data_IF_953948413733
#
_entry.id   IF_953948413733
#
_cell.length_a   1.000
_cell.length_b   1.000
_cell.length_c   1.000
_cell.angle_alpha   90.00
_cell.angle_beta   90.00
_cell.angle_gamma   90.00
#
_symmetry.space_group_name_H-M   'P 1'
#
loop_
_entity.id
_entity.type
_entity.pdbx_description
1 polymer ?
#
# COMPACT_ATOMS: atom_id res chain seq x y z
N UNK A 1 9.96 14.67 -27.71
CA UNK A 1 10.05 13.58 -28.61
C UNK A 1 10.94 12.50 -28.19
N UNK A 2 10.01 10.98 -28.42
CA UNK A 2 11.01 10.11 -27.67
C UNK A 2 12.29 9.65 -28.53
N UNK A 3 12.88 10.12 -27.77
CA UNK A 3 14.72 9.49 -28.77
C UNK A 3 14.99 8.03 -28.17
N UNK A 4 15.13 6.62 -29.24
CA UNK A 4 15.94 5.77 -28.60
C UNK A 4 17.06 6.11 -27.55
N UNK A 5 17.62 6.83 -28.02
CA UNK A 5 19.26 7.37 -27.02
C UNK A 5 18.63 7.25 -25.60
N UNK A 6 17.17 7.60 -25.18
CA UNK A 6 16.52 7.76 -23.90
C UNK A 6 16.24 7.12 -23.18
N UNK A 7 16.24 5.76 -23.49
CA UNK A 7 15.33 4.37 -23.14
C UNK A 7 16.14 3.96 -21.92
N UNK A 8 15.97 4.26 -20.71
CA UNK A 8 16.19 3.85 -19.28
C UNK A 8 15.70 1.85 -19.21
N UNK A 9 16.80 1.34 -18.97
CA UNK A 9 16.94 0.19 -18.61
C UNK A 9 15.77 -0.26 -17.37
N UNK A 10 14.45 -0.58 -17.77
CA UNK A 10 13.38 -1.25 -16.28
C UNK A 10 14.24 -2.48 -15.65
N UNK A 11 15.02 -3.29 -16.05
CA UNK A 11 15.38 -4.38 -15.39
C UNK A 11 16.52 -3.98 -14.39
N UNK A 12 16.61 -5.03 -13.51
CA UNK A 12 18.39 -4.62 -12.66
C UNK A 12 19.14 -5.82 -13.24
N UNK A 13 20.45 -4.80 -13.38
CA UNK A 13 21.74 -5.99 -14.05
C UNK A 13 21.96 -6.85 -13.22
N UNK A 14 21.99 -8.56 -13.37
CA UNK A 14 21.82 -9.19 -12.92
C UNK A 14 23.50 -9.28 -12.75
N UNK A 15 23.62 -9.67 -11.32
CA UNK A 15 25.47 -9.68 -10.81
C UNK A 15 25.76 -11.38 -11.47
N UNK A 16 26.77 -11.11 -12.38
CA UNK A 16 27.79 -12.27 -13.23
C UNK A 16 28.56 -12.94 -12.45
N UNK A 17 28.14 -14.12 -11.73
CA UNK A 17 29.17 -14.77 -11.04
C UNK A 17 30.12 -16.06 -11.96
N UNK A 18 31.21 -16.41 -11.48
CA UNK A 18 31.88 -17.89 -11.73
C UNK A 18 32.47 -17.49 -13.06
N UNK A 19 32.83 -16.01 -13.59
CA UNK A 19 33.21 -15.61 -14.54
C UNK A 19 34.91 -15.12 -14.75
N UNK A 20 35.62 -15.64 -13.70
CA UNK A 20 36.87 -14.94 -13.41
C UNK A 20 37.19 -13.51 -12.80
N UNK A 21 38.15 -13.10 -12.13
CA UNK A 21 38.15 -12.07 -11.12
C UNK A 21 37.71 -12.20 -9.70
N UNK A 22 37.88 -11.62 -8.74
CA UNK A 22 37.39 -11.53 -7.68
C UNK A 22 36.35 -12.72 -7.00
N UNK A 23 35.29 -12.67 -8.14
CA UNK A 23 34.26 -13.50 -8.23
C UNK A 23 33.78 -14.86 -8.69
N UNK A 24 35.37 -15.08 -9.46
CA UNK A 24 35.41 -16.27 -10.80
C UNK A 24 35.45 -17.77 -9.47
N UNK A 25 36.42 -17.44 -8.47
CA UNK A 25 36.59 -18.98 -7.90
C UNK A 25 35.14 -19.63 -6.97
N UNK A 26 34.80 -18.42 -6.34
CA UNK A 26 33.86 -19.23 -5.16
C UNK A 26 32.39 -18.23 -5.29
N UNK A 27 32.17 -17.68 -6.54
CA UNK A 27 31.07 -16.88 -6.47
C UNK A 27 30.32 -16.55 -5.60
N UNK A 28 31.34 -15.94 -4.60
CA UNK A 28 30.81 -14.99 -3.66
C UNK A 28 29.95 -16.45 -2.73
N UNK A 29 30.01 -16.94 -2.77
CA UNK A 29 29.46 -18.00 -1.60
C UNK A 29 30.96 -18.45 -0.27
N UNK A 30 32.01 -17.77 -0.48
CA UNK A 30 32.92 -18.08 -0.03
C UNK A 30 33.63 -20.23 0.08
N UNK A 31 34.71 -19.99 0.72
CA UNK A 31 35.20 -21.33 0.43
C UNK A 31 34.27 -22.51 1.03
N UNK A 32 34.35 -23.79 1.73
CA UNK A 32 33.54 -24.58 2.76
C UNK A 32 32.63 -23.89 3.52
N UNK A 33 31.26 -25.04 4.17
CA UNK A 33 30.40 -24.68 4.61
C UNK A 33 29.13 -24.63 3.71
N UNK A 34 28.01 -25.24 4.88
CA UNK A 34 26.91 -25.48 4.21
C UNK A 34 26.23 -24.19 3.15
N UNK A 35 26.12 -23.26 3.57
CA UNK A 35 26.37 -21.92 2.13
C UNK A 35 27.07 -21.99 0.77
N UNK A 36 28.28 -22.69 0.55
CA UNK A 36 28.73 -22.77 -0.24
C UNK A 36 28.25 -24.03 -0.97
N UNK A 37 27.50 -25.39 -0.67
CA UNK A 37 27.47 -26.83 -1.34
C UNK A 37 26.17 -26.22 -2.15
N UNK A 38 25.49 -27.55 -3.04
CA UNK A 38 24.46 -27.82 -3.43
C UNK A 38 23.52 -27.07 -2.58
N UNK A 39 22.15 -26.60 -2.94
CA UNK A 39 20.93 -26.54 -1.89
C UNK A 39 21.19 -25.18 -1.33
N UNK A 40 22.19 -24.59 -0.89
CA UNK A 40 22.51 -23.37 -0.10
C UNK A 40 21.94 -23.51 1.20
N UNK A 41 22.07 -22.32 1.69
CA UNK A 41 21.42 -22.36 3.28
C UNK A 41 19.62 -22.54 3.39
N UNK A 42 19.81 -23.23 4.55
CA UNK A 42 18.55 -24.23 5.20
C UNK A 42 17.53 -22.47 5.27
N UNK A 43 16.46 -22.78 5.08
CA UNK A 43 15.04 -21.44 5.60
C UNK A 43 15.47 -20.75 6.77
N UNK A 44 14.97 -19.66 6.87
CA UNK A 44 14.95 -18.80 8.13
C UNK A 44 14.08 -19.81 9.17
N UNK A 45 15.02 -20.31 10.13
CA UNK A 45 13.93 -20.20 11.66
C UNK A 45 13.85 -22.03 11.92
N UNK A 46 15.00 -23.36 10.62
CA UNK A 46 15.61 -23.71 10.62
C UNK A 46 16.66 -24.74 12.06
N UNK A 47 16.22 -25.19 12.72
CA UNK A 47 16.70 -25.55 13.89
C UNK A 47 17.57 -26.94 13.82
N UNK A 48 17.90 -27.38 12.88
CA UNK A 48 18.56 -28.39 12.64
C UNK A 48 17.74 -29.78 12.40
N UNK A 49 16.40 -29.77 12.27
CA UNK A 49 15.72 -31.18 12.37
C UNK A 49 14.79 -31.17 13.54
N UNK A 50 15.62 -30.32 14.61
CA UNK A 50 14.28 -30.24 15.81
C UNK A 50 13.15 -29.40 15.61
N UNK A 51 11.86 -29.60 15.91
CA UNK A 51 10.56 -28.73 16.09
C UNK A 51 10.73 -27.15 16.21
N UNK A 52 10.70 -26.93 15.36
CA UNK A 52 10.69 -25.00 15.66
C UNK A 52 9.47 -24.05 16.74
N UNK A 53 10.32 -23.55 17.61
CA UNK A 53 9.88 -22.82 18.37
C UNK A 53 8.10 -22.14 18.07
N UNK A 54 7.95 -21.90 16.66
CA UNK A 54 7.10 -21.20 16.33
C UNK A 54 5.71 -22.35 16.08
N UNK A 55 6.33 -23.86 15.90
CA UNK A 55 5.12 -25.14 15.71
C UNK A 55 5.21 -25.93 17.71
N UNK A 56 5.80 -24.82 18.21
CA UNK A 56 5.53 -25.57 19.67
C UNK A 56 5.00 -24.88 20.61
N UNK A 57 4.76 -23.14 20.87
CA UNK A 57 4.40 -22.12 20.53
C UNK A 57 2.53 -22.59 20.36
N UNK A 58 1.95 -22.78 21.59
CA UNK A 58 0.63 -22.80 21.46
C UNK A 58 -0.05 -21.64 20.61
N UNK A 59 -1.04 -21.74 19.41
CA UNK A 59 -1.78 -21.16 18.50
C UNK A 59 -2.87 -20.21 19.23
N UNK A 60 -2.98 -18.91 19.36
CA UNK A 60 -3.94 -18.10 19.95
C UNK A 60 -4.78 -17.04 19.22
N UNK A 61 -5.67 -17.09 19.52
CA UNK A 61 -7.14 -15.90 19.09
C UNK A 61 -7.52 -16.48 17.36
N UNK A 62 -8.35 -15.63 17.48
CA UNK A 62 -8.54 -15.76 15.90
C UNK A 62 -8.61 -14.02 15.02
N UNK A 63 -8.36 -14.42 13.78
CA UNK A 63 -8.06 -13.60 12.88
C UNK A 63 -9.18 -13.58 11.91
N UNK A 64 -9.48 -12.42 11.47
CA UNK A 64 -10.82 -11.53 10.64
C UNK A 64 -9.63 -11.33 9.21
N UNK A 65 -8.62 -11.04 9.28
CA UNK A 65 -7.56 -9.90 8.58
C UNK A 65 -7.87 -10.14 6.66
N UNK A 66 -7.83 -11.34 6.42
CA UNK A 66 -8.42 -12.59 5.40
C UNK A 66 -9.65 -11.88 4.50
N UNK A 67 -10.59 -11.83 5.30
CA UNK A 67 -11.82 -11.45 5.02
C UNK A 67 -12.00 -9.77 5.51
N UNK A 68 -11.49 -8.90 5.74
CA UNK A 68 -11.30 -7.79 6.44
C UNK A 68 -11.66 -6.92 4.77
N UNK A 69 -12.77 -6.07 4.81
CA UNK A 69 -12.45 -4.74 3.59
C UNK A 69 -11.55 -3.99 4.19
N UNK A 70 -10.32 -3.79 3.31
CA UNK A 70 -9.55 -2.62 3.40
C UNK A 70 -10.63 -1.25 2.96
N UNK A 71 -10.28 -0.15 3.72
CA UNK A 71 -10.98 0.96 3.81
C UNK A 71 -9.48 1.77 3.51
N UNK A 72 -9.85 2.83 2.51
CA UNK A 72 -8.69 4.29 2.66
C UNK A 72 -9.24 5.28 3.59
N UNK A 73 -8.52 5.31 4.24
CA UNK A 73 -9.23 6.95 5.69
C UNK A 73 -8.81 8.25 5.08
N UNK A 74 -9.34 8.80 5.03
CA UNK A 74 -9.00 10.56 4.64
C UNK A 74 -9.72 11.46 6.08
N UNK A 75 -8.56 12.24 6.84
CA UNK A 75 -9.33 13.03 7.86
C UNK A 75 -9.52 14.22 7.29
N UNK A 76 -10.77 15.71 7.51
CA UNK A 76 -10.79 16.44 7.13
C UNK A 76 -9.97 17.54 7.08
N UNK A 77 -9.27 17.81 7.98
CA UNK A 77 -7.92 18.38 7.87
C UNK A 77 -7.42 18.31 6.75
N UNK A 78 -6.99 17.11 6.00
CA UNK A 78 -6.42 16.73 4.38
C UNK A 78 -7.22 17.31 3.44
N UNK A 79 -8.54 17.52 3.55
CA UNK A 79 -9.93 17.78 2.38
C UNK A 79 -9.73 19.27 2.56
N UNK A 80 -9.50 20.05 3.75
CA UNK A 80 -8.95 21.37 4.16
C UNK A 80 -7.68 21.86 3.38
N UNK A 81 -6.78 21.46 3.70
CA UNK A 81 -5.71 21.44 3.19
C UNK A 81 -5.67 21.22 1.08
N UNK A 82 -6.14 20.55 0.51
CA UNK A 82 -6.03 19.94 -0.37
C UNK A 82 -7.00 20.50 -1.71
N UNK A 83 -8.31 20.86 -0.99
CA UNK A 83 -8.99 21.49 -1.69
C UNK A 83 -9.74 22.48 -1.84
N UNK A 84 -10.47 23.29 -2.60
CA UNK A 84 -10.75 24.49 -2.98
C UNK A 84 -12.23 24.57 -2.58
N UNK A 85 -12.65 26.05 -1.93
CA UNK A 85 -14.14 26.24 -1.41
C UNK A 85 -15.25 25.45 -2.56
N UNK A 86 -16.19 24.96 -2.24
CA UNK A 86 -17.21 24.91 -3.48
C UNK A 86 -16.74 23.47 -4.55
N UNK A 87 -15.64 22.58 -4.18
CA UNK A 87 -15.35 21.65 -4.81
C UNK A 87 -15.54 20.42 -4.82
N UNK A 88 -16.34 19.35 -5.78
CA UNK A 88 -16.65 18.08 -5.52
C UNK A 88 -15.62 17.01 -4.98
N UNK A 89 -15.63 16.34 -4.39
CA UNK A 89 -15.01 15.42 -3.49
C UNK A 89 -15.13 14.38 -3.98
N UNK A 90 -14.84 13.75 -4.88
CA UNK A 90 -14.96 12.21 -5.07
C UNK A 90 -13.72 10.88 -5.26
N UNK A 91 -13.72 10.08 -5.16
CA UNK A 91 -12.49 9.13 -5.04
C UNK A 91 -12.08 9.07 -6.01
N UNK A 92 -12.36 9.35 -7.16
CA UNK A 92 -11.29 9.95 -8.02
C UNK A 92 -10.36 10.95 -7.96
N UNK A 93 -11.00 12.05 -7.44
CA UNK A 93 -10.17 13.31 -6.93
C UNK A 93 -9.23 13.28 -5.92
N UNK A 94 -10.14 12.52 -5.31
CA UNK A 94 -8.90 12.10 -3.70
C UNK A 94 -7.48 11.04 -4.37
N UNK A 95 -7.87 10.38 -5.54
CA UNK A 95 -6.58 9.41 -5.92
C UNK A 95 -5.77 10.27 -6.42
N UNK A 96 -6.60 11.76 -7.25
CA UNK A 96 -5.58 12.42 -8.36
C UNK A 96 -5.00 13.38 -7.15
N UNK A 97 -5.58 13.85 -6.73
CA UNK A 97 -4.63 14.84 -5.37
C UNK A 97 -3.70 14.18 -4.82
N UNK A 98 -3.67 12.92 -5.03
CA UNK A 98 -2.70 11.60 -4.15
C UNK A 98 -2.92 11.59 -2.41
N UNK A 99 -4.03 11.88 -1.84
CA UNK A 99 -4.49 11.61 -0.74
C UNK A 99 -4.54 10.33 -0.64
N UNK A 100 -5.12 9.29 -1.73
CA UNK A 100 -5.56 8.11 -1.63
C UNK A 100 -4.67 7.35 -2.78
N UNK A 101 -3.70 6.33 -2.13
CA UNK A 101 -3.16 5.06 -3.45
C UNK A 101 -4.53 4.23 -3.72
N UNK A 102 -4.48 4.06 -5.11
CA UNK A 102 -5.39 2.55 -5.32
C UNK A 102 -4.72 2.07 -5.16
N UNK A 103 -5.46 0.69 -4.84
CA UNK A 103 -5.21 -0.35 -4.19
C UNK A 103 -4.54 -1.20 -5.27
N UNK A 104 -4.59 -1.29 -6.38
CA UNK A 104 -4.39 -1.94 -7.79
C UNK A 104 -3.63 -1.39 -8.66
N UNK A 105 -2.27 -0.81 -8.70
CA UNK A 105 -1.28 0.17 -9.44
C UNK A 105 -1.18 -0.95 -10.76
N UNK A 106 -1.39 -2.03 -11.01
CA UNK A 106 -1.56 -2.66 -12.50
C UNK A 106 -2.97 -2.99 -12.93
N UNK A 107 -3.92 -2.41 -12.21
CA UNK A 107 -5.48 -2.49 -13.57
C UNK A 107 -5.94 -1.04 -13.64
N UNK A 108 -6.03 -0.12 -14.64
CA UNK A 108 -6.32 0.47 -14.75
C UNK A 108 -7.72 0.90 -14.44
N UNK A 109 -8.57 0.56 -13.82
CA UNK A 109 -9.97 0.25 -13.52
C UNK A 109 -9.63 0.47 -12.13
N UNK A 110 -9.79 2.48 -12.32
CA UNK A 110 -9.50 2.85 -10.67
C UNK A 110 -10.94 2.99 -9.87
N UNK A 111 -12.20 2.78 -10.52
CA UNK A 111 -13.51 2.36 -10.40
C UNK A 111 -13.84 1.69 -9.64
N UNK A 112 -13.21 -0.03 -9.25
CA UNK A 112 -13.66 -1.21 -8.59
C UNK A 112 -12.94 -1.00 -7.31
N UNK A 113 -13.14 -1.02 -6.26
CA UNK A 113 -12.59 -1.36 -5.44
C UNK A 113 -11.72 -0.82 -4.17
N UNK A 114 -11.88 0.57 -3.78
CA UNK A 114 -10.98 1.35 -3.24
C UNK A 114 -12.52 1.89 -2.41
N UNK A 115 -12.74 1.47 -0.74
CA UNK A 115 -13.72 1.80 -0.09
C UNK A 115 -13.06 3.13 0.42
N UNK A 116 -13.72 4.37 0.73
CA UNK A 116 -13.51 5.16 1.39
C UNK A 116 -13.79 5.44 2.47
N UNK A 117 -13.12 6.17 3.88
CA UNK A 117 -13.75 6.46 4.79
C UNK A 117 -13.62 8.16 5.27
N UNK A 118 -14.59 8.85 5.66
CA UNK A 118 -13.46 10.19 6.04
C UNK A 118 -14.15 10.40 7.72
N UNK A 119 -13.37 10.73 7.92
CA UNK A 119 -12.54 11.07 9.81
C UNK A 119 -12.94 12.41 10.02
N UNK A 120 -13.47 12.71 10.84
CA UNK A 120 -13.62 14.14 11.31
C UNK A 120 -12.26 14.52 12.06
N UNK A 121 -11.12 14.75 12.45
CA UNK A 121 -9.99 15.01 12.49
C UNK A 121 -9.74 15.88 11.73
N UNK A 122 -9.68 17.05 12.88
CA UNK A 122 -9.10 18.67 12.45
C UNK A 122 -10.24 19.32 12.10
N UNK A 123 -10.13 20.82 11.64
CA UNK A 123 -11.10 21.99 10.95
C UNK A 123 -11.57 22.12 9.67
N UNK A 124 -12.76 22.16 9.54
CA UNK A 124 -13.15 22.52 8.22
C UNK A 124 -14.13 23.51 8.55
N UNK A 125 -13.01 24.77 7.34
CA UNK A 125 -13.81 25.97 6.99
C UNK A 125 -14.60 25.98 5.50
N UNK A 126 -13.95 25.02 4.54
CA UNK A 126 -14.67 25.24 3.10
C UNK A 126 -15.61 24.36 3.18
N UNK A 127 -16.85 24.97 2.14
CA UNK A 127 -17.64 24.46 1.78
C UNK A 127 -17.49 23.30 0.99
N UNK A 128 -17.79 21.74 1.07
CA UNK A 128 -17.22 21.23 -0.02
C UNK A 128 -18.69 19.98 -0.07
N UNK A 129 -18.79 19.68 -1.28
CA UNK A 129 -19.32 18.55 -1.44
C UNK A 129 -18.41 16.64 -1.57
N UNK A 130 -18.79 16.52 -0.78
CA UNK A 130 -17.69 14.88 0.13
C UNK A 130 -18.65 13.64 -0.69
N UNK A 131 -18.46 13.26 -1.62
CA UNK A 131 -18.84 11.76 -2.15
C UNK A 131 -17.77 11.01 -1.28
N UNK A 132 -18.28 10.09 -0.27
CA UNK A 132 -17.60 8.91 0.50
C UNK A 132 -18.63 7.78 0.56
N UNK A 133 -17.70 6.21 0.55
CA UNK A 133 -18.85 5.11 1.39
C UNK A 133 -18.71 5.13 2.33
N UNK A 134 -18.35 5.81 3.56
CA UNK A 134 -17.97 5.99 4.81
C UNK A 134 -18.12 7.53 5.58
N UNK A 135 -18.54 7.55 6.93
CA UNK A 135 -18.50 8.69 7.24
C UNK A 135 -17.90 8.85 8.85
N UNK A 136 -17.59 9.41 9.67
CA UNK A 136 -17.45 9.25 10.93
C UNK A 136 -18.32 10.28 11.16
N UNK A 137 -19.17 10.16 12.71
CA UNK A 137 -20.13 10.85 12.99
C UNK A 137 -19.95 12.22 12.65
N UNK A 138 -18.60 12.87 13.80
CA UNK A 138 -17.53 14.07 13.88
C UNK A 138 -17.14 14.42 12.24
N UNK A 139 -17.06 13.86 11.49
CA UNK A 139 -16.92 14.01 9.83
C UNK A 139 -17.94 14.91 9.49
N UNK A 140 -19.50 14.15 9.43
CA UNK A 140 -20.70 14.43 8.99
C UNK A 140 -21.08 15.48 9.37
N UNK A 141 -20.84 16.15 10.76
CA UNK A 141 -20.83 16.85 11.68
C UNK A 141 -20.31 18.39 11.32
N UNK A 142 -18.96 18.35 10.69
CA UNK A 142 -18.34 18.94 10.41
C UNK A 142 -18.54 19.63 9.16
N UNK A 143 -18.62 18.51 7.98
CA UNK A 143 -19.18 19.07 6.25
C UNK A 143 -20.71 19.43 6.51
N UNK A 144 -21.19 19.38 7.50
CA UNK A 144 -22.40 20.22 7.49
C UNK A 144 -22.17 21.44 8.20
N UNK A 145 -21.63 21.97 9.20
CA UNK A 145 -21.68 22.76 9.70
C UNK A 145 -20.97 23.82 8.67
N UNK A 146 -19.93 24.05 7.86
CA UNK A 146 -19.85 24.39 7.05
C UNK A 146 -20.72 24.93 6.37
N UNK A 147 -21.93 24.32 6.02
CA UNK A 147 -22.84 23.83 4.68
C UNK A 147 -22.60 23.23 3.63
N UNK A 148 -21.58 22.49 3.71
CA UNK A 148 -21.41 21.56 3.14
C UNK A 148 -22.10 20.37 2.99
N UNK A 149 -21.73 18.85 1.76
CA UNK A 149 -22.81 17.58 1.47
C UNK A 149 -21.86 16.72 1.63
N UNK A 150 -22.74 16.24 2.59
CA UNK A 150 -22.37 14.64 2.79
C UNK A 150 -22.72 13.53 1.64
N UNK A 151 -22.33 12.95 0.80
CA UNK A 151 -22.96 12.14 0.25
C UNK A 151 -22.31 10.64 0.30
N UNK A 152 -23.74 9.82 0.87
CA UNK A 152 -23.19 8.28 0.63
C UNK A 152 -23.13 7.75 -0.71
N UNK A 153 -21.89 6.98 -1.19
CA UNK A 153 -21.74 6.03 -2.53
C UNK A 153 -21.91 4.86 -1.94
N UNK A 154 -22.72 3.90 -2.68
CA UNK A 154 -23.44 2.70 -2.40
C UNK A 154 -22.54 1.65 -3.32
N UNK A 155 -21.67 2.74 -4.43
CA UNK A 155 -21.48 1.67 -5.13
C UNK A 155 -19.91 0.53 -5.02
N UNK A 156 -20.41 -0.92 -5.22
CA UNK A 156 -19.26 -1.64 -4.42
C UNK A 156 -18.70 -2.21 -5.70
#
# INVERSE_FOLDING_TARGET
MFSLENLQSSGKKRKRVGRGGSRGGTSGRGHKGQNARSGGPKGRGFEGGQTPLQRRLPKRGFNNAHFAKEMSVVNVHSLERVFADGEEVNTLTLIQKGLIKPKNSEQRDVKKGTIVKILGDGELSKKLTVSAHAFSASAKQAIEKVGGKALITKEL
#
